data_IF_611805045464
#
_entry.id   IF_611805045464
#
_cell.length_a   1.000
_cell.length_b   1.000
_cell.length_c   1.000
_cell.angle_alpha   90.00
_cell.angle_beta   90.00
_cell.angle_gamma   90.00
#
_symmetry.space_group_name_H-M   'P 1'
#
loop_
_entity.id
_entity.type
_entity.pdbx_description
1 polymer ?
#
# COMPACT_ATOMS: atom_id res chain seq x y z
N UNK A 1 -57.69 -0.94 -65.81
CA UNK A 1 -56.99 -0.47 -65.07
C UNK A 1 -57.53 -0.34 -64.06
N UNK A 2 -57.18 -0.66 -63.00
CA UNK A 2 -57.95 -0.86 -61.17
C UNK A 2 -56.62 -1.07 -60.34
N UNK A 3 -55.77 -0.34 -59.67
CA UNK A 3 -54.67 -0.55 -59.08
C UNK A 3 -54.96 -0.88 -57.77
N UNK A 4 -54.87 -1.65 -57.06
CA UNK A 4 -55.02 -1.79 -55.56
C UNK A 4 -54.31 -2.83 -55.07
N UNK A 5 -53.18 -1.52 -54.27
CA UNK A 5 -52.11 -1.61 -53.60
C UNK A 5 -52.58 -2.55 -52.09
N UNK A 6 -51.96 -3.71 -51.85
CA UNK A 6 -51.85 -4.00 -50.52
C UNK A 6 -51.48 -3.70 -49.48
N UNK A 7 -51.46 -3.62 -48.12
CA UNK A 7 -50.34 -3.03 -47.15
C UNK A 7 -49.57 -3.70 -46.35
N UNK A 8 -48.35 -3.63 -46.19
CA UNK A 8 -47.16 -4.05 -45.41
C UNK A 8 -47.02 -4.74 -44.11
N UNK A 9 -46.96 -6.19 -43.98
CA UNK A 9 -46.97 -6.27 -42.40
C UNK A 9 -45.63 -5.67 -41.35
N UNK A 10 -46.45 -5.07 -40.42
CA UNK A 10 -45.52 -4.55 -39.36
C UNK A 10 -44.79 -6.00 -38.32
N UNK A 11 -43.62 -5.85 -38.23
CA UNK A 11 -42.84 -6.95 -37.97
C UNK A 11 -42.50 -6.23 -36.53
N UNK A 12 -43.32 -6.94 -35.30
CA UNK A 12 -42.92 -7.12 -33.86
C UNK A 12 -41.73 -8.12 -33.50
N UNK A 13 -40.37 -6.58 -33.17
CA UNK A 13 -39.09 -6.93 -32.70
C UNK A 13 -39.46 -7.46 -31.13
N UNK A 14 -39.26 -8.34 -30.69
CA UNK A 14 -38.69 -9.47 -29.38
C UNK A 14 -37.52 -8.24 -29.06
N UNK A 15 -37.86 -7.80 -27.20
CA UNK A 15 -36.94 -7.20 -26.50
C UNK A 15 -35.97 -8.50 -26.23
N UNK A 16 -34.51 -7.54 -25.96
CA UNK A 16 -33.61 -8.40 -25.45
C UNK A 16 -33.35 -8.57 -24.12
N UNK A 17 -32.87 -9.60 -24.08
CA UNK A 17 -32.95 -9.74 -22.23
C UNK A 17 -31.77 -9.17 -21.28
N UNK A 18 -32.89 -8.17 -19.77
CA UNK A 18 -31.89 -7.62 -19.78
C UNK A 18 -30.78 -8.20 -18.68
N UNK A 19 -29.71 -7.52 -18.65
CA UNK A 19 -28.33 -8.01 -18.26
C UNK A 19 -28.41 -7.75 -16.71
N UNK A 20 -28.66 -8.87 -16.29
CA UNK A 20 -28.55 -8.79 -14.47
C UNK A 20 -27.12 -8.31 -14.31
N UNK A 21 -27.37 -7.03 -13.19
CA UNK A 21 -26.40 -6.65 -12.68
C UNK A 21 -25.74 -7.40 -11.52
N UNK A 22 -24.43 -7.88 -11.91
CA UNK A 22 -23.21 -8.85 -11.01
C UNK A 22 -22.86 -7.81 -10.10
N UNK A 23 -23.19 -7.80 -8.43
CA UNK A 23 -23.44 -6.79 -7.55
C UNK A 23 -21.97 -7.45 -7.11
N UNK A 24 -21.15 -6.00 -6.38
CA UNK A 24 -20.02 -5.54 -6.12
C UNK A 24 -19.17 -6.62 -5.20
N UNK A 25 -19.91 -7.34 -4.64
CA UNK A 25 -19.77 -8.05 -3.17
C UNK A 25 -18.31 -8.74 -3.30
N UNK A 26 -17.40 -9.15 -4.45
CA UNK A 26 -16.09 -10.04 -4.76
C UNK A 26 -14.88 -8.58 -4.82
N UNK A 27 -15.31 -7.25 -5.08
CA UNK A 27 -14.33 -6.49 -4.62
C UNK A 27 -14.04 -6.26 -3.30
N UNK A 28 -15.27 -6.25 -2.54
CA UNK A 28 -14.48 -6.07 -1.41
C UNK A 28 -14.15 -7.45 -0.55
N UNK A 29 -14.09 -8.47 -0.93
CA UNK A 29 -13.85 -9.44 -0.14
C UNK A 29 -12.10 -9.64 -1.00
N UNK A 30 -11.79 -9.10 -1.62
CA UNK A 30 -10.49 -9.11 -2.49
C UNK A 30 -9.95 -8.68 -1.86
N UNK A 31 -10.68 -6.88 -1.24
CA UNK A 31 -9.75 -5.88 -0.71
C UNK A 31 -9.69 -6.02 0.61
N UNK A 32 -10.50 -7.32 1.24
CA UNK A 32 -10.34 -7.33 2.76
C UNK A 32 -9.28 -8.19 2.91
N UNK A 33 -8.95 -9.28 2.16
CA UNK A 33 -7.60 -10.32 1.68
C UNK A 33 -6.44 -9.67 1.81
N UNK A 34 -6.25 -8.77 1.26
CA UNK A 34 -5.05 -7.51 0.64
C UNK A 34 -4.99 -6.69 1.99
N UNK A 35 -5.68 -6.51 2.53
CA UNK A 35 -5.60 -5.61 3.99
C UNK A 35 -5.62 -6.90 5.03
N UNK A 36 -6.33 -7.69 5.36
CA UNK A 36 -5.87 -9.05 5.86
C UNK A 36 -4.26 -9.30 6.19
N UNK A 37 -3.85 -9.69 4.61
CA UNK A 37 -2.78 -10.12 4.64
C UNK A 37 -1.75 -8.83 5.46
N UNK A 38 -2.07 -7.49 4.92
CA UNK A 38 -1.21 -6.13 5.36
C UNK A 38 -0.97 -6.45 6.67
N UNK A 39 -1.92 -6.15 7.81
CA UNK A 39 -2.12 -6.58 8.91
C UNK A 39 -1.35 -7.64 9.53
N UNK A 40 -1.47 -8.82 9.20
CA UNK A 40 -0.76 -9.69 9.46
C UNK A 40 0.65 -9.79 9.17
N UNK A 41 1.24 -9.02 8.35
CA UNK A 41 2.35 -8.69 8.21
C UNK A 41 2.68 -7.37 9.03
N UNK A 42 2.32 -6.45 9.18
CA UNK A 42 2.45 -5.35 10.85
C UNK A 42 2.20 -6.03 11.80
N UNK A 43 1.25 -6.80 12.26
CA UNK A 43 2.01 -7.36 13.51
C UNK A 43 2.93 -8.59 13.55
N UNK A 44 3.34 -8.82 12.65
CA UNK A 44 4.62 -9.75 12.69
C UNK A 44 4.37 -11.28 12.35
N UNK A 45 3.14 -11.65 12.52
CA UNK A 45 2.25 -12.99 12.29
C UNK A 45 2.98 -13.38 10.75
N UNK A 46 2.95 -12.51 9.91
CA UNK A 46 3.44 -12.74 8.92
C UNK A 46 5.20 -12.10 8.27
N UNK A 47 5.99 -13.22 8.66
CA UNK A 47 7.71 -12.65 8.78
C UNK A 47 8.02 -13.40 6.79
N UNK A 48 8.80 -12.63 6.25
CA UNK A 48 9.64 -12.61 5.53
C UNK A 48 10.46 -14.36 5.46
N UNK A 49 10.21 -14.78 4.22
CA UNK A 49 10.88 -15.75 3.61
C UNK A 49 10.15 -17.39 5.24
N UNK A 50 9.17 -16.95 5.57
CA UNK A 50 8.46 -18.37 6.31
C UNK A 50 8.33 -18.78 4.88
N UNK A 51 7.70 -20.17 5.69
CA UNK A 51 6.72 -21.10 4.57
C UNK A 51 5.28 -21.22 5.88
N UNK A 52 4.12 -20.83 4.87
CA UNK A 52 2.63 -20.95 4.98
C UNK A 52 1.78 -22.14 4.47
N UNK A 53 1.17 -23.01 5.34
CA UNK A 53 0.00 -23.69 4.20
C UNK A 53 -0.52 -22.94 4.23
N UNK A 54 -2.33 -23.17 3.14
CA UNK A 54 -3.14 -23.00 3.23
C UNK A 54 -3.94 -22.83 4.04
N UNK A 55 -4.06 -23.42 4.75
CA UNK A 55 -4.77 -23.39 6.03
C UNK A 55 -4.27 -22.87 7.46
N UNK A 56 -2.56 -22.98 7.62
CA UNK A 56 -2.56 -21.31 8.50
C UNK A 56 -2.70 -19.92 7.95
N UNK A 57 -2.94 -20.21 6.46
CA UNK A 57 -3.68 -18.53 5.68
C UNK A 57 -4.45 -18.44 5.95
N UNK A 58 -5.33 -19.50 6.07
CA UNK A 58 -7.20 -19.23 6.23
C UNK A 58 -7.22 -18.81 7.97
N UNK A 59 -6.70 -19.03 8.56
CA UNK A 59 -6.26 -19.17 9.96
C UNK A 59 -5.99 -17.65 10.48
N UNK A 60 -5.23 -17.28 9.76
CA UNK A 60 -4.48 -16.11 9.87
C UNK A 60 -5.14 -15.07 9.11
N UNK A 61 -6.16 -15.10 7.92
CA UNK A 61 -6.58 -14.06 7.15
C UNK A 61 -8.19 -14.23 7.69
N UNK A 62 -8.55 -14.76 8.61
CA UNK A 62 -10.29 -15.39 8.93
C UNK A 62 -10.78 -15.68 7.80
N UNK A 63 -10.21 -16.19 6.89
CA UNK A 63 -10.68 -16.41 5.57
C UNK A 63 -11.09 -18.11 5.24
N UNK A 64 -12.30 -18.39 4.36
CA UNK A 64 -12.14 -19.77 3.65
C UNK A 64 -11.41 -20.24 2.98
N UNK A 65 -11.43 -21.42 2.35
CA UNK A 65 -10.06 -22.18 1.71
C UNK A 65 -10.57 -21.85 0.22
N UNK A 66 -11.85 -21.49 -0.09
CA UNK A 66 -12.15 -20.72 -1.97
C UNK A 66 -11.57 -19.52 -1.75
N UNK A 67 -11.75 -18.55 -0.70
CA UNK A 67 -11.20 -17.06 -0.74
C UNK A 67 -9.38 -17.16 -0.97
N UNK A 68 -8.76 -17.97 0.00
CA UNK A 68 -7.39 -18.08 0.20
C UNK A 68 -6.56 -18.52 -1.09
N UNK A 69 -7.61 -19.78 -1.94
CA UNK A 69 -6.94 -20.17 -2.74
C UNK A 69 -7.14 -19.38 -4.58
N UNK A 70 -8.21 -18.26 -4.48
CA UNK A 70 -8.32 -17.23 -5.26
C UNK A 70 -7.27 -15.81 -4.79
N UNK A 71 -6.97 -15.97 -3.90
CA UNK A 71 -5.73 -15.18 -3.23
C UNK A 71 -4.55 -15.20 -3.97
N UNK A 72 -4.35 -16.54 -3.34
CA UNK A 72 -2.80 -17.24 -3.93
C UNK A 72 -2.10 -16.46 -5.30
N UNK A 73 -2.81 -16.42 -6.21
CA UNK A 73 -2.41 -16.23 -7.64
C UNK A 73 -1.56 -15.11 -7.84
N UNK A 74 -3.17 -14.11 -6.73
CA UNK A 74 -2.50 -12.01 -6.75
C UNK A 74 -1.43 -11.96 -5.39
N UNK A 75 -1.25 -12.59 -4.73
CA UNK A 75 -0.17 -12.38 -4.04
C UNK A 75 1.10 -12.89 -4.80
N UNK A 76 1.32 -14.26 -5.35
CA UNK A 76 2.15 -14.00 -6.56
C UNK A 76 2.47 -13.43 -8.00
N UNK A 77 1.72 -13.04 -8.17
CA UNK A 77 1.82 -11.34 -8.84
C UNK A 77 2.29 -10.64 -8.28
N UNK A 78 2.01 -10.22 -6.94
CA UNK A 78 2.53 -9.43 -6.70
C UNK A 78 3.89 -9.81 -6.16
N UNK A 79 4.12 -10.73 -6.42
CA UNK A 79 5.87 -11.32 -5.54
C UNK A 79 5.75 -11.35 -4.53
N UNK A 80 4.71 -11.44 -3.52
CA UNK A 80 4.39 -11.14 -1.97
C UNK A 80 4.68 -12.65 -1.34
N UNK A 81 4.46 -13.67 -2.24
CA UNK A 81 3.92 -15.36 -1.75
C UNK A 81 4.69 -16.11 -2.67
N UNK A 82 5.58 -17.18 -2.52
CA UNK A 82 5.73 -17.96 -3.72
C UNK A 82 5.28 -19.21 -3.62
N UNK A 83 4.48 -20.19 -4.75
CA UNK A 83 4.24 -21.43 -4.12
C UNK A 83 5.39 -22.85 -4.28
N UNK A 84 5.92 -23.16 -3.49
CA UNK A 84 6.88 -24.16 -3.44
C UNK A 84 6.39 -25.53 -3.33
N UNK A 85 6.42 -26.48 -4.48
CA UNK A 85 6.01 -27.88 -4.57
C UNK A 85 5.81 -28.70 -3.18
N UNK A 86 5.38 -29.34 -2.82
CA UNK A 86 5.27 -29.89 -1.33
C UNK A 86 5.64 -29.35 0.04
N UNK A 87 6.02 -28.08 -0.38
CA UNK A 87 6.54 -27.22 1.10
C UNK A 87 5.85 -26.08 1.23
N UNK A 88 4.53 -25.46 0.63
CA UNK A 88 3.98 -25.06 0.91
C UNK A 88 3.99 -23.69 0.17
N UNK A 89 3.50 -22.21 0.86
CA UNK A 89 3.62 -21.02 0.31
C UNK A 89 4.48 -19.91 1.00
N UNK A 90 5.56 -20.18 0.58
CA UNK A 90 6.48 -19.00 0.66
C UNK A 90 6.61 -17.92 0.55
N UNK A 91 6.62 -17.00 1.96
CA UNK A 91 6.59 -15.85 1.92
C UNK A 91 7.88 -14.32 0.91
N UNK A 92 7.59 -13.80 0.35
CA UNK A 92 9.00 -12.98 0.05
C UNK A 92 10.05 -12.74 0.83
N UNK A 93 11.44 -13.47 1.13
CA UNK A 93 12.26 -13.48 0.87
C UNK A 93 13.18 -12.02 0.98
N UNK A 94 13.98 -11.43 1.85
CA UNK A 94 14.06 -9.94 1.93
C UNK A 94 15.69 -9.92 1.40
N UNK A 95 16.14 -10.10 -0.13
CA UNK A 95 17.18 -9.71 -0.88
C UNK A 95 17.22 -8.20 -1.12
N UNK A 96 18.83 -7.83 -0.87
CA UNK A 96 19.39 -6.13 -1.52
C UNK A 96 18.33 -6.09 -2.91
N UNK A 97 18.41 -6.79 -3.48
CA UNK A 97 17.56 -6.98 -5.15
C UNK A 97 16.06 -6.70 -4.78
N UNK A 98 15.58 -7.07 -3.78
CA UNK A 98 14.35 -6.75 -3.25
C UNK A 98 14.69 -5.29 -2.62
N UNK A 99 14.93 -4.82 -1.85
CA UNK A 99 15.57 -3.64 -1.41
C UNK A 99 15.47 -2.55 -2.31
N UNK A 100 16.53 -2.57 -3.52
CA UNK A 100 16.96 -1.97 -4.33
C UNK A 100 15.53 -1.62 -5.12
N UNK A 101 14.94 -2.64 -5.44
CA UNK A 101 13.42 -2.64 -6.47
C UNK A 101 12.62 -1.87 -5.79
N UNK A 102 12.20 -2.43 -5.10
CA UNK A 102 10.99 -1.71 -3.91
C UNK A 102 11.25 -0.14 -3.90
N UNK A 103 12.23 0.40 -3.29
CA UNK A 103 12.49 1.46 -3.34
C UNK A 103 12.72 2.44 -4.53
N UNK A 104 13.16 1.93 -5.48
CA UNK A 104 13.18 2.23 -6.66
C UNK A 104 11.81 2.88 -7.30
N UNK A 105 10.90 1.51 -7.59
CA UNK A 105 9.42 1.94 -7.71
C UNK A 105 9.00 3.44 -6.86
N UNK A 106 9.03 2.93 -5.38
CA UNK A 106 8.78 3.80 -4.50
C UNK A 106 9.22 5.62 -4.72
N UNK A 107 10.20 5.40 -5.23
CA UNK A 107 10.87 6.53 -5.47
C UNK A 107 9.96 7.42 -7.09
N UNK A 108 9.68 6.45 -7.62
CA UNK A 108 9.17 6.60 -9.06
C UNK A 108 7.73 7.60 -9.16
N UNK A 109 7.14 7.11 -7.97
CA UNK A 109 5.67 7.11 -7.92
C UNK A 109 5.17 7.66 -7.00
N UNK A 110 5.98 8.35 -6.21
CA UNK A 110 5.95 8.86 -4.77
C UNK A 110 6.41 10.52 -4.98
N UNK A 111 7.49 10.70 -6.03
CA UNK A 111 8.06 11.95 -6.45
C UNK A 111 6.93 12.80 -7.39
N UNK A 112 6.50 11.84 -7.78
CA UNK A 112 5.12 12.23 -9.18
C UNK A 112 3.60 13.00 -7.84
N UNK A 113 3.39 11.88 -7.00
CA UNK A 113 2.52 12.06 -6.09
C UNK A 113 2.56 13.26 -5.60
N UNK A 114 4.06 13.58 -4.77
CA UNK A 114 4.26 14.71 -4.00
C UNK A 114 4.21 15.94 -4.77
N UNK A 115 4.21 16.04 -6.00
CA UNK A 115 4.37 16.85 -6.81
C UNK A 115 2.84 17.72 -6.81
N UNK A 116 2.59 16.53 -7.60
CA UNK A 116 0.25 16.92 -7.39
C UNK A 116 0.22 17.37 -6.52
N UNK A 117 0.63 16.81 -5.17
CA UNK A 117 0.02 16.90 -4.21
C UNK A 117 0.04 18.65 -3.35
N UNK A 118 1.17 18.75 -3.66
CA UNK A 118 1.71 20.19 -3.41
C UNK A 118 0.61 21.36 -4.53
N UNK A 119 0.03 21.06 -5.51
CA UNK A 119 -0.80 21.58 -6.51
C UNK A 119 -2.36 21.24 -5.49
N UNK A 120 -2.81 20.42 -4.70
CA UNK A 120 -4.02 19.87 -5.27
C UNK A 120 -4.76 19.68 -3.44
N UNK A 121 -3.72 19.89 -2.84
CA UNK A 121 -3.88 19.46 -0.79
C UNK A 121 -4.82 20.50 -0.56
N UNK A 122 -5.69 20.18 0.28
CA UNK A 122 -5.96 21.85 1.26
C UNK A 122 -5.45 21.93 2.15
N UNK A 123 -5.57 23.41 2.80
CA UNK A 123 -4.76 23.92 4.05
C UNK A 123 -5.07 23.07 5.34
N UNK A 124 -6.26 22.67 5.29
CA UNK A 124 -7.01 21.99 6.53
C UNK A 124 -6.83 20.91 6.41
N UNK A 125 -6.46 19.80 5.44
CA UNK A 125 -5.52 18.43 5.47
C UNK A 125 -4.11 18.54 5.35
N UNK A 126 -3.49 19.28 5.24
CA UNK A 126 -2.04 20.08 5.65
C UNK A 126 -2.03 19.98 7.01
N UNK A 127 -3.01 20.44 7.68
CA UNK A 127 -2.94 20.79 8.97
C UNK A 127 -3.03 19.90 9.74
N UNK A 128 -4.08 18.91 9.52
CA UNK A 128 -4.52 17.65 9.98
C UNK A 128 -3.08 16.79 10.18
N UNK A 129 -2.49 16.80 8.68
CA UNK A 129 -1.20 15.41 8.98
C UNK A 129 -0.13 16.48 9.41
N UNK A 130 -0.08 17.35 9.69
CA UNK A 130 0.68 17.92 10.40
C UNK A 130 0.72 17.82 11.98
N UNK A 131 -0.54 18.35 12.48
CA UNK A 131 -0.67 17.62 14.07
C UNK A 131 -0.45 16.29 14.14
N UNK A 132 -0.87 14.97 13.06
CA UNK A 132 -0.88 13.75 13.33
C UNK A 132 0.43 13.39 13.80
N UNK A 133 1.78 14.42 12.65
CA UNK A 133 3.08 13.99 13.13
C UNK A 133 3.81 14.33 14.20
N UNK A 134 3.13 16.18 14.70
CA UNK A 134 3.53 16.60 15.80
C UNK A 134 2.95 15.50 16.95
N UNK A 135 2.03 14.95 17.26
CA UNK A 135 1.58 14.11 18.62
C UNK A 135 2.38 13.30 18.65
N UNK A 136 2.75 12.94 17.31
CA UNK A 136 3.84 11.26 17.19
C UNK A 136 5.25 11.69 18.05
N UNK A 137 5.93 12.90 18.17
CA UNK A 137 6.71 13.22 18.28
C UNK A 137 6.78 13.88 19.60
N UNK A 138 5.84 14.30 19.71
CA UNK A 138 4.96 14.82 21.64
C UNK A 138 5.40 13.58 22.48
N UNK A 139 4.75 12.81 21.69
CA UNK A 139 4.52 11.18 22.57
C UNK A 139 5.84 10.71 22.62
N UNK A 140 6.54 10.44 21.71
CA UNK A 140 7.99 10.19 21.32
C UNK A 140 8.76 10.60 22.24
N UNK A 141 8.84 11.65 22.74
CA UNK A 141 9.75 12.28 23.52
C UNK A 141 9.42 13.03 25.26
N UNK A 142 8.13 12.30 25.43
CA UNK A 142 7.43 12.15 26.51
C UNK A 142 8.51 10.77 27.34
N UNK A 143 8.33 11.00 29.08
CA UNK A 143 8.70 10.56 30.04
C UNK A 143 8.25 8.79 30.07
N UNK A 144 6.79 8.71 29.42
CA UNK A 144 5.99 8.28 29.67
C UNK A 144 5.68 6.88 28.56
N UNK A 145 5.91 5.49 29.00
CA UNK A 145 5.54 4.33 28.05
C UNK A 145 4.49 4.49 27.49
N UNK A 146 4.26 4.60 26.10
CA UNK A 146 3.30 4.29 25.21
C UNK A 146 3.58 3.30 24.37
N UNK A 147 2.57 2.20 24.87
CA UNK A 147 2.58 0.78 24.21
C UNK A 147 1.97 1.02 22.98
N UNK A 148 1.33 2.24 22.67
CA UNK A 148 0.78 1.74 20.97
C UNK A 148 1.34 3.04 20.00
N UNK A 149 2.98 3.86 20.86
CA UNK A 149 3.52 4.79 19.90
C UNK A 149 4.13 4.01 18.61
N UNK A 150 4.55 2.69 18.79
CA UNK A 150 5.07 2.41 17.31
C UNK A 150 3.95 1.83 16.02
N UNK A 151 2.72 1.63 17.25
CA UNK A 151 1.63 1.51 15.61
C UNK A 151 1.15 2.39 14.94
N UNK A 152 0.59 3.77 16.02
CA UNK A 152 0.52 4.51 15.98
C UNK A 152 1.35 5.78 14.72
N UNK A 153 2.90 5.47 14.88
CA UNK A 153 3.68 5.89 13.85
C UNK A 153 3.63 5.44 12.69
N UNK A 154 3.72 4.52 12.66
CA UNK A 154 3.69 3.52 11.61
C UNK A 154 2.38 4.03 10.67
N UNK A 155 0.95 3.63 11.26
CA UNK A 155 0.25 4.36 10.45
C UNK A 155 -0.01 5.32 10.24
N UNK A 156 0.76 6.67 10.75
CA UNK A 156 1.13 8.13 10.23
C UNK A 156 1.96 8.16 9.03
N UNK A 157 2.98 7.44 9.05
CA UNK A 157 4.25 7.55 8.61
C UNK A 157 3.20 6.76 6.98
N UNK A 158 3.01 5.62 7.02
CA UNK A 158 2.13 5.21 5.61
C UNK A 158 1.18 5.76 5.07
N UNK A 159 0.28 6.32 6.42
CA UNK A 159 -1.29 7.43 5.82
C UNK A 159 -0.65 8.38 4.78
N UNK A 160 0.21 9.26 5.56
CA UNK A 160 0.66 10.27 4.56
C UNK A 160 1.37 9.94 2.77
N UNK A 161 2.05 8.92 3.00
CA UNK A 161 2.43 8.71 1.62
C UNK A 161 1.30 7.80 0.66
N UNK A 162 0.36 6.91 1.66
CA UNK A 162 -1.18 6.62 0.55
C UNK A 162 -1.78 7.72 0.19
N UNK A 163 -2.24 8.98 1.20
CA UNK A 163 -2.67 9.62 0.67
C UNK A 163 -2.16 10.62 -0.28
N UNK A 164 -0.63 10.82 -0.43
CA UNK A 164 -0.42 11.38 -1.32
C UNK A 164 -0.44 10.75 -2.88
N UNK A 165 0.00 9.62 -2.76
CA UNK A 165 -0.31 8.26 -4.02
C UNK A 165 -2.17 8.52 -4.81
N UNK A 166 -3.11 8.67 -3.75
CA UNK A 166 -4.40 8.55 -3.79
C UNK A 166 -4.69 9.61 -4.29
N UNK A 167 -4.04 10.29 -3.76
CA UNK A 167 -4.81 12.00 -4.51
C UNK A 167 -4.27 12.69 -6.15
N UNK A 168 -3.28 11.20 -6.53
CA UNK A 168 -2.87 11.49 -8.15
C UNK A 168 -4.54 10.82 -8.69
N UNK A 169 -5.50 10.93 -8.10
CA UNK A 169 -6.58 9.91 -8.79
C UNK A 169 -6.51 8.78 -9.92
N UNK A 170 -5.81 8.18 -9.78
CA UNK A 170 -4.99 7.24 -10.65
C UNK A 170 -4.64 5.62 -9.81
N UNK A 171 -6.32 4.58 -9.94
CA UNK A 171 -6.42 3.28 -9.36
C UNK A 171 -5.26 2.67 -9.85
N UNK A 172 -4.51 2.51 -11.10
CA UNK A 172 -3.87 1.75 -11.54
C UNK A 172 -2.68 2.23 -10.86
N UNK A 173 -2.00 3.70 -10.81
CA UNK A 173 -0.86 4.02 -9.95
C UNK A 173 -1.06 3.41 -8.33
N UNK A 174 -2.27 3.61 -7.86
CA UNK A 174 -2.66 3.37 -6.39
C UNK A 174 -2.60 1.60 -5.96
N UNK A 175 -3.13 1.07 -7.02
CA UNK A 175 -2.73 0.00 -6.93
C UNK A 175 -1.74 -0.98 -6.85
N UNK A 176 -0.71 -0.36 -8.13
CA UNK A 176 0.73 -0.72 -7.87
C UNK A 176 1.80 -0.30 -6.99
N UNK A 177 1.42 1.15 -6.60
CA UNK A 177 1.68 1.19 -5.15
C UNK A 177 1.57 0.51 -4.47
N UNK A 178 0.44 0.28 -3.85
CA UNK A 178 -0.56 -0.67 -2.66
C UNK A 178 0.60 -2.07 -2.70
N UNK A 179 0.81 -2.78 -3.91
CA UNK A 179 1.73 -4.17 -4.19
C UNK A 179 3.12 -3.52 -3.42
N UNK A 180 3.35 -2.49 -4.07
CA UNK A 180 5.27 -2.26 -3.45
C UNK A 180 5.49 -2.00 -2.35
N UNK A 181 4.46 -1.28 -1.65
CA UNK A 181 4.55 -0.76 -0.24
C UNK A 181 4.08 -2.20 1.03
N UNK A 182 3.92 -3.09 0.33
CA UNK A 182 3.90 -4.31 1.37
C UNK A 182 5.18 -4.75 1.10
N UNK A 183 5.97 -4.73 0.53
CA UNK A 183 7.56 -5.07 0.22
C UNK A 183 8.29 -4.42 1.26
N UNK A 184 7.88 -3.09 1.10
CA UNK A 184 8.63 -2.53 1.44
C UNK A 184 8.21 -2.52 2.86
N UNK A 185 7.46 -2.80 3.65
CA UNK A 185 6.86 -3.08 4.90
C UNK A 185 7.33 -4.60 5.35
N UNK A 186 7.54 -5.23 4.64
CA UNK A 186 8.31 -7.06 4.50
C UNK A 186 9.59 -6.48 4.76
N UNK A 187 10.45 -5.09 4.22
CA UNK A 187 11.91 -5.20 4.24
C UNK A 187 11.71 -4.51 5.85
N UNK A 188 10.91 -3.50 6.22
CA UNK A 188 11.53 -3.00 7.46
C UNK A 188 11.04 -3.89 8.24
N UNK A 189 10.25 -4.76 8.36
CA UNK A 189 10.25 -6.13 9.25
C UNK A 189 11.30 -6.61 9.39
N UNK A 190 11.75 -7.27 8.97
CA UNK A 190 13.06 -8.02 8.57
C UNK A 190 13.99 -7.39 9.63
N UNK A 191 14.43 -6.14 8.86
CA UNK A 191 15.64 -5.41 8.90
C UNK A 191 15.35 -4.82 10.26
N UNK A 192 14.19 -4.84 11.38
CA UNK A 192 13.92 -4.78 12.86
C UNK A 192 13.89 -2.87 12.91
N UNK A 193 13.51 -2.11 11.43
CA UNK A 193 13.83 -0.83 11.41
C UNK A 193 12.81 -0.19 11.97
N UNK A 194 11.93 -0.58 12.79
CA UNK A 194 10.91 -0.04 13.19
C UNK A 194 11.42 0.26 14.93
N UNK A 195 12.01 0.92 14.92
CA UNK A 195 12.67 1.29 16.46
C UNK A 195 12.21 2.65 16.96
N UNK A 196 12.04 3.14 18.03
CA UNK A 196 11.87 4.60 18.56
C UNK A 196 13.21 5.36 18.21
N UNK A 197 14.36 5.44 18.10
CA UNK A 197 15.62 5.77 17.43
C UNK A 197 15.41 6.53 15.92
N UNK A 198 14.70 5.25 15.06
CA UNK A 198 14.30 5.65 13.64
C UNK A 198 12.59 6.21 13.79
N UNK A 199 12.42 6.29 14.35
CA UNK A 199 10.63 6.92 14.49
C UNK A 199 11.04 8.49 14.25
N UNK A 200 11.67 9.18 15.39
CA UNK A 200 12.09 10.35 15.54
C UNK A 200 12.67 11.26 13.95
N UNK A 201 13.52 10.74 13.63
CA UNK A 201 14.26 11.15 12.33
C UNK A 201 13.27 11.07 11.42
N UNK A 202 12.55 10.12 10.61
CA UNK A 202 11.54 10.02 10.11
C UNK A 202 10.06 11.38 10.04
N UNK A 203 9.48 11.33 11.59
CA UNK A 203 8.73 12.07 11.24
C UNK A 203 9.11 13.87 11.01
N UNK A 204 10.38 13.57 11.55
CA UNK A 204 10.70 15.17 11.44
C UNK A 204 11.47 15.22 9.91
N UNK A 205 11.80 14.02 9.00
CA UNK A 205 12.00 14.12 7.81
C UNK A 205 10.82 14.68 6.78
N UNK A 206 9.68 14.14 7.52
CA UNK A 206 8.11 14.16 6.94
C UNK A 206 7.94 16.24 7.15
N UNK A 207 7.84 16.45 7.94
CA UNK A 207 7.60 17.88 8.95
C UNK A 207 8.12 18.80 7.43
N UNK A 208 9.57 18.33 7.30
CA UNK A 208 10.52 19.29 6.37
C UNK A 208 9.41 19.41 4.83
N UNK A 209 9.08 18.31 4.30
CA UNK A 209 8.51 18.23 3.40
C UNK A 209 6.80 19.08 3.04
N UNK A 210 6.48 18.41 4.36
CA UNK A 210 5.00 19.08 4.74
C UNK A 210 4.74 20.27 4.64
N UNK A 211 6.35 21.09 5.28
CA UNK A 211 6.45 22.17 5.34
C UNK A 211 6.40 23.13 4.09
N UNK A 212 6.96 22.31 2.94
CA UNK A 212 7.32 22.86 1.61
C UNK A 212 5.80 23.25 0.76
N UNK A 213 5.19 22.05 1.00
CA UNK A 213 3.49 21.36 0.77
C UNK A 213 2.89 22.79 1.31
N UNK A 214 3.04 22.99 2.29
CA UNK A 214 2.37 24.26 2.65
C UNK A 214 2.81 25.39 2.27
N UNK A 215 3.91 25.85 1.76
CA UNK A 215 4.30 26.92 0.80
C UNK A 215 3.85 26.62 -0.73
N UNK A 216 3.52 25.66 -0.84
CA UNK A 216 3.08 25.06 -2.18
C UNK A 216 4.61 24.94 -3.31
N UNK A 217 5.62 25.02 -2.58
CA UNK A 217 6.98 24.65 -3.43
C UNK A 217 7.21 23.27 -3.21
N UNK A 218 6.67 22.60 -5.07
CA UNK A 218 6.47 21.40 -5.39
C UNK A 218 8.17 21.18 -5.85
N UNK A 219 9.14 21.98 -5.43
CA UNK A 219 10.75 21.39 -6.10
C UNK A 219 11.14 21.46 -4.56
N UNK A 220 10.90 22.13 -3.18
CA UNK A 220 11.66 22.06 -2.54
C UNK A 220 10.58 20.10 -2.19
N UNK A 221 9.35 20.25 -1.98
CA UNK A 221 8.74 19.32 -1.46
C UNK A 221 9.45 17.66 -1.94
N UNK A 222 9.39 18.15 -3.31
CA UNK A 222 10.02 16.42 -4.21
C UNK A 222 11.21 16.14 -3.57
N UNK A 223 12.50 17.36 -3.62
CA UNK A 223 13.93 17.17 -2.96
C UNK A 223 13.63 16.63 -1.58
N UNK A 224 12.81 17.22 -0.50
CA UNK A 224 13.21 16.77 0.60
C UNK A 224 12.28 15.23 0.73
N UNK A 225 11.28 15.05 -0.18
CA UNK A 225 10.80 13.57 0.25
C UNK A 225 12.00 12.68 -1.00
N UNK A 226 12.89 12.99 -2.02
CA UNK A 226 13.16 12.15 -2.41
C UNK A 226 15.06 11.84 -1.34
N UNK A 227 15.24 12.53 -0.29
CA UNK A 227 16.07 12.67 0.43
C UNK A 227 15.35 11.64 1.80
N UNK A 228 14.23 11.72 2.21
CA UNK A 228 13.60 11.53 3.09
C UNK A 228 13.58 9.55 2.50
N UNK A 229 13.06 9.18 1.05
CA UNK A 229 13.36 8.14 0.45
C UNK A 229 14.70 7.62 0.81
N UNK A 230 15.50 7.85 0.52
CA UNK A 230 16.86 7.66 0.22
C UNK A 230 17.45 7.21 1.96
N UNK A 231 17.57 8.46 2.77
CA UNK A 231 17.44 8.25 4.27
C UNK A 231 17.03 6.81 4.68
N UNK A 232 15.39 6.53 4.29
CA UNK A 232 14.42 5.36 4.69
C UNK A 232 15.30 3.96 3.96
N UNK A 233 15.86 4.19 3.29
CA UNK A 233 16.85 3.20 2.59
C UNK A 233 18.28 2.22 2.67
N UNK A 234 18.77 4.00 3.27
CA UNK A 234 19.77 3.40 3.94
C UNK A 234 19.87 2.90 5.32
N UNK A 235 18.46 3.37 6.39
CA UNK A 235 18.68 2.35 7.24
C UNK A 235 18.16 1.23 6.96
N UNK A 236 17.66 0.81 5.99
CA UNK A 236 17.21 -0.61 5.96
C UNK A 236 18.73 -1.66 4.99
N UNK A 237 19.47 -0.60 4.70
CA UNK A 237 20.79 -1.28 3.96
C UNK A 237 21.87 -1.17 4.95
N UNK A 238 22.17 -0.49 6.14
CA UNK A 238 22.94 -0.53 7.49
C UNK A 238 22.47 -1.11 8.27
N UNK A 239 21.30 -2.40 8.33
CA UNK A 239 20.72 -2.84 9.65
C UNK A 239 22.09 -3.95 9.01
N UNK A 240 22.02 -4.56 10.60
CA UNK A 240 23.39 -5.23 10.33
C UNK A 240 22.78 -6.91 9.47
N UNK A 241 21.71 -7.29 9.40
CA UNK A 241 21.43 -8.44 8.18
C UNK A 241 21.39 -8.98 7.27
N UNK A 242 21.80 -7.60 6.54
CA UNK A 242 21.80 -7.87 4.89
C UNK A 242 23.16 -7.55 4.23
N UNK A 243 24.25 -7.56 5.03
CA UNK A 243 25.97 -7.52 4.84
C UNK A 243 26.48 -8.89 5.34
N UNK A 244 25.44 -9.56 6.07
CA UNK A 244 26.62 -11.14 6.56
C UNK A 244 25.87 -12.10 5.09
N UNK A 245 27.19 -12.62 4.34
CA UNK A 245 27.26 -13.63 3.71
C UNK A 245 26.11 -15.13 3.13
#
# INVERSE_FOLDING_TARGET
>A
MSTSAKPARKARAKPAPALALVRPESSSQRARAYQGFTQQILSGNIRPGQFVSQRELMTLLDMPLGAVREMIPRLEAGGLVKTVPQRGLQIAHVDLKLVRNAFQVRSLIEREAVRHFAATVSAAELETITASHQDILQRASADVPDAALLDDAQAVDWGLHDRMVDALGNEIISEIYRVNSLRVRLIKLEQSVITPARLIPAMQEHLRFIAALQQRDATAAVQLLEAHLDSARNRVLTADSILSP
#
